data_IF_934851928801
#
_entry.id   IF_934851928801
#
_cell.length_a   1.000
_cell.length_b   1.000
_cell.length_c   1.000
_cell.angle_alpha   90.00
_cell.angle_beta   90.00
_cell.angle_gamma   90.00
#
_symmetry.space_group_name_H-M   'P 1'
#
loop_
_entity.id
_entity.type
_entity.pdbx_description
1 polymer ?
#
# COMPACT_ATOMS: atom_id res chain seq x y z
N UNK A 1 9.66 -10.42 18.72
CA UNK A 1 9.05 -9.59 17.78
C UNK A 1 7.11 -9.39 18.33
N UNK A 2 7.13 -8.72 18.24
CA UNK A 2 5.70 -8.24 18.35
C UNK A 2 4.59 -8.12 17.20
N UNK A 3 3.93 -9.17 17.79
CA UNK A 3 2.84 -10.29 16.72
C UNK A 3 1.76 -8.89 16.01
N UNK A 4 1.91 -7.85 16.50
CA UNK A 4 0.58 -7.19 15.94
C UNK A 4 1.07 -5.67 15.72
N UNK A 5 1.84 -5.47 14.83
CA UNK A 5 1.71 -4.54 14.31
C UNK A 5 0.64 -3.64 13.50
N UNK A 6 -0.27 -4.55 12.92
CA UNK A 6 -1.32 -4.19 12.46
C UNK A 6 -2.30 -2.99 13.05
N UNK A 7 -2.55 -3.35 14.25
CA UNK A 7 -3.71 -3.00 15.10
C UNK A 7 -3.39 -0.98 15.27
N UNK A 8 -2.53 -0.26 14.89
CA UNK A 8 -1.80 1.14 14.24
C UNK A 8 -3.18 1.00 13.54
N UNK A 9 -3.71 0.41 12.78
CA UNK A 9 -4.36 0.55 10.88
C UNK A 9 -5.46 0.46 11.63
N UNK A 10 -6.07 -0.02 12.85
CA UNK A 10 -7.62 -0.75 13.07
C UNK A 10 -8.19 0.13 14.01
N UNK A 11 -9.53 0.09 14.02
CA UNK A 11 -10.72 0.63 14.96
C UNK A 11 -11.55 -0.63 15.08
N UNK A 12 -11.80 -0.90 16.21
CA UNK A 12 -12.44 -2.28 16.70
C UNK A 12 -12.17 -3.45 15.63
N UNK A 13 -10.79 -3.54 15.54
CA UNK A 13 -10.68 -4.80 14.38
C UNK A 13 -10.87 -4.84 13.20
N UNK A 14 -11.09 -3.72 12.46
CA UNK A 14 -11.75 -2.86 11.12
C UNK A 14 -10.57 -1.70 10.98
N UNK A 15 -9.81 -2.32 9.88
CA UNK A 15 -9.24 -1.11 8.67
C UNK A 15 -10.13 -0.64 7.61
N UNK A 16 -9.60 1.05 7.62
CA UNK A 16 -10.54 2.33 6.72
C UNK A 16 -9.71 2.88 5.99
N UNK A 17 -8.87 2.11 5.16
CA UNK A 17 -7.56 3.22 4.48
C UNK A 17 -8.04 3.96 2.82
N UNK A 18 -7.44 5.70 2.98
CA UNK A 18 -7.74 6.12 2.17
C UNK A 18 -6.18 5.95 1.39
N UNK A 19 -6.53 4.90 0.11
CA UNK A 19 -5.38 4.94 -0.89
C UNK A 19 -5.05 6.09 -2.06
N UNK A 20 -4.35 6.79 -2.65
CA UNK A 20 -3.25 7.84 -3.08
C UNK A 20 -2.29 7.15 -3.73
N UNK A 21 -2.04 6.29 -4.44
CA UNK A 21 -1.19 5.84 -5.08
C UNK A 21 -1.25 5.77 -6.30
N UNK A 22 -2.31 5.57 -6.87
CA UNK A 22 -2.93 5.37 -7.83
C UNK A 22 -2.46 6.91 -9.00
N UNK A 23 -1.95 7.56 -8.66
CA UNK A 23 -1.20 8.70 -9.62
C UNK A 23 -0.18 7.97 -10.48
N UNK A 24 0.58 6.87 -9.91
CA UNK A 24 1.62 6.18 -10.08
C UNK A 24 1.03 4.78 -11.27
N UNK A 25 0.00 4.06 -10.79
CA UNK A 25 -0.68 3.71 -11.41
C UNK A 25 -1.70 3.76 -13.15
N UNK A 26 -2.23 4.76 -12.79
CA UNK A 26 -2.90 5.66 -14.09
C UNK A 26 -2.88 6.44 -14.51
N UNK A 27 -1.67 7.57 -14.31
CA UNK A 27 -1.26 8.84 -14.31
C UNK A 27 -2.09 10.04 -13.89
N UNK A 28 -2.55 10.71 -15.07
CA UNK A 28 -3.55 12.09 -14.15
C UNK A 28 -4.84 11.75 -14.15
N UNK A 29 -5.60 10.53 -14.93
CA UNK A 29 -7.18 10.34 -15.22
C UNK A 29 -7.95 10.27 -14.00
N UNK A 30 -7.42 9.82 -12.74
CA UNK A 30 -8.14 10.11 -11.89
C UNK A 30 -8.14 11.74 -11.08
N UNK A 31 -7.47 12.29 -11.48
CA UNK A 31 -7.37 13.67 -10.61
C UNK A 31 -8.06 15.07 -11.41
N UNK A 32 -9.00 15.98 -10.51
CA UNK A 32 -9.75 16.93 -10.82
C UNK A 32 -8.93 18.11 -10.16
N UNK A 33 -9.28 19.28 -10.36
CA UNK A 33 -8.64 20.68 -10.08
C UNK A 33 -8.42 20.49 -7.90
N UNK A 34 -9.11 19.80 -7.39
CA UNK A 34 -9.33 19.52 -5.80
C UNK A 34 -8.11 18.26 -5.55
N UNK A 35 -8.55 17.39 -5.92
CA UNK A 35 -7.79 16.33 -5.70
C UNK A 35 -6.60 15.68 -6.53
N UNK A 36 -5.94 16.83 -7.48
CA UNK A 36 -4.81 16.70 -8.34
C UNK A 36 -3.64 16.81 -6.70
N UNK A 37 -3.93 18.17 -5.62
CA UNK A 37 -3.48 18.26 -4.68
C UNK A 37 -3.69 17.39 -3.62
N UNK A 38 -1.94 16.37 -2.92
CA UNK A 38 -2.07 15.97 -2.21
C UNK A 38 -2.60 16.55 -0.55
N UNK A 39 -2.30 17.72 -0.01
CA UNK A 39 -2.54 18.64 0.83
C UNK A 39 -4.37 17.81 0.94
N UNK A 40 -4.93 18.29 0.25
CA UNK A 40 -6.88 18.12 -0.10
C UNK A 40 -6.90 16.35 0.36
N UNK A 41 -6.31 15.48 -0.29
CA UNK A 41 -6.13 14.34 0.47
C UNK A 41 -6.09 14.05 1.64
N UNK A 42 -5.28 14.75 2.20
CA UNK A 42 -4.25 14.62 3.71
C UNK A 42 -5.28 15.27 4.74
N UNK A 43 -6.06 16.39 4.32
CA UNK A 43 -7.12 17.20 5.30
C UNK A 43 -8.48 15.73 4.99
N UNK A 44 -8.52 15.50 3.96
CA UNK A 44 -9.54 14.71 4.19
C UNK A 44 -9.56 12.86 4.74
N UNK A 45 -8.20 12.36 5.13
CA UNK A 45 -7.75 11.34 5.63
C UNK A 45 -7.91 11.82 7.08
N UNK A 46 -7.19 13.01 7.32
CA UNK A 46 -7.54 13.52 8.97
C UNK A 46 -8.44 13.99 9.86
N UNK A 47 -9.50 14.30 8.53
CA UNK A 47 -10.77 14.37 9.18
C UNK A 47 -12.06 13.71 8.87
N UNK A 48 -11.53 12.66 7.95
CA UNK A 48 -12.55 11.60 8.03
C UNK A 48 -12.18 10.57 9.27
N UNK A 49 -13.35 9.32 9.19
CA UNK A 49 -12.52 8.50 9.52
C UNK A 49 -11.95 7.04 9.50
N UNK A 50 -10.80 7.50 8.49
CA UNK A 50 -9.69 6.46 8.15
C UNK A 50 -8.79 6.11 8.91
N UNK A 51 -8.24 4.70 8.94
CA UNK A 51 -7.50 4.24 9.68
C UNK A 51 -5.70 4.26 9.15
N UNK A 52 -6.03 4.51 8.12
CA UNK A 52 -4.32 4.87 7.54
C UNK A 52 -4.57 5.46 6.30
N UNK A 53 -3.69 6.60 5.94
CA UNK A 53 -3.36 7.03 4.57
C UNK A 53 -2.32 5.65 3.59
N UNK A 54 -2.54 5.97 2.41
CA UNK A 54 -1.66 5.23 1.79
C UNK A 54 -1.24 6.01 0.65
N UNK A 55 0.40 6.76 0.48
CA UNK A 55 0.64 7.41 -0.16
C UNK A 55 2.25 6.21 -0.77
N UNK A 56 2.42 7.28 -2.39
CA UNK A 56 4.27 6.71 -2.76
C UNK A 56 5.28 7.98 -1.65
N UNK A 57 6.40 7.00 -1.53
CA UNK A 57 7.16 7.75 -0.91
C UNK A 57 7.22 9.76 -1.33
N UNK A 58 7.39 9.55 -2.86
CA UNK A 58 7.55 11.00 -2.80
C UNK A 58 6.64 12.05 -2.37
N UNK A 59 5.35 11.88 -2.79
CA UNK A 59 4.21 12.30 -1.69
C UNK A 59 4.17 12.39 -0.37
N UNK A 60 4.56 11.30 0.23
CA UNK A 60 4.85 11.20 2.10
C UNK A 60 5.63 12.41 2.67
N UNK A 61 7.26 12.13 1.95
CA UNK A 61 8.25 13.42 1.88
C UNK A 61 7.83 14.41 1.85
N UNK A 62 6.62 14.79 0.78
CA UNK A 62 6.55 16.39 1.06
C UNK A 62 5.52 16.60 1.65
N UNK A 63 4.44 16.12 1.70
CA UNK A 63 3.03 16.76 2.00
C UNK A 63 2.91 15.99 3.52
N UNK A 64 3.50 14.67 4.02
CA UNK A 64 2.75 14.15 5.50
C UNK A 64 4.10 14.72 6.50
N UNK A 65 3.94 15.83 6.29
CA UNK A 65 4.47 16.23 7.93
C UNK A 65 3.60 16.08 9.02
N UNK A 66 4.46 15.75 9.58
CA UNK A 66 4.07 14.68 11.10
C UNK A 66 2.93 16.21 12.26
N UNK A 67 3.98 17.39 11.74
CA UNK A 67 3.62 18.61 12.79
C UNK A 67 2.52 19.40 12.58
N UNK A 68 2.60 19.35 10.96
CA UNK A 68 1.48 20.44 9.97
C UNK A 68 -0.02 19.93 10.40
N UNK A 69 -0.18 18.20 10.64
CA UNK A 69 -1.73 17.63 10.78
C UNK A 69 -1.41 17.46 11.68
N UNK A 70 -1.43 18.27 13.28
CA UNK A 70 -2.11 17.92 14.68
C UNK A 70 -3.93 17.88 14.76
N UNK A 71 -4.76 16.83 14.20
CA UNK A 71 -5.88 17.07 14.72
C UNK A 71 -6.49 17.84 15.73
N UNK A 72 -7.58 18.38 15.30
CA UNK A 72 -8.21 19.04 15.79
C UNK A 72 -9.19 18.80 17.75
N UNK A 73 -8.29 16.99 17.46
CA UNK A 73 -9.21 16.04 18.56
C UNK A 73 -8.10 15.00 18.91
N UNK A 74 -8.62 14.31 20.03
CA UNK A 74 -7.49 13.27 20.38
C UNK A 74 -6.94 11.86 19.58
N UNK A 75 -7.57 12.22 18.26
CA UNK A 75 -7.18 10.77 17.42
C UNK A 75 -6.11 10.97 16.95
N UNK A 76 -5.20 12.38 16.70
CA UNK A 76 -3.97 11.85 16.42
C UNK A 76 -3.70 11.92 14.58
N UNK A 77 -2.88 12.27 14.02
CA UNK A 77 -2.81 12.09 12.66
C UNK A 77 -3.20 10.54 12.64
N UNK A 78 -3.39 10.73 10.62
CA UNK A 78 -3.93 9.59 10.47
C UNK A 78 -2.78 8.37 10.17
N UNK A 79 -2.55 7.38 10.26
CA UNK A 79 -1.22 6.76 10.22
C UNK A 79 -0.74 6.77 8.70
N UNK A 80 0.48 6.67 8.71
CA UNK A 80 0.90 6.47 7.03
C UNK A 80 1.51 5.28 6.79
N UNK A 81 0.83 4.21 5.36
CA UNK A 81 1.22 3.44 4.82
C UNK A 81 1.91 3.98 3.50
N UNK A 82 3.37 3.19 3.56
CA UNK A 82 4.31 3.68 2.22
C UNK A 82 3.41 2.79 1.23
N UNK A 83 2.96 3.02 0.20
CA UNK A 83 3.30 1.93 -1.14
C UNK A 83 4.92 1.74 -1.70
N UNK A 84 5.53 0.57 -1.66
CA UNK A 84 6.31 0.42 -1.92
C UNK A 84 7.03 0.15 -3.20
N UNK A 85 5.47 0.21 -4.04
CA UNK A 85 5.65 -0.44 -5.55
C UNK A 85 5.02 0.18 -6.39
N UNK A 86 4.96 0.48 -7.71
CA UNK A 86 3.63 1.14 -8.97
C UNK A 86 4.86 0.76 -10.21
N UNK A 87 3.46 0.56 -11.03
CA UNK A 87 3.51 0.38 -12.46
C UNK A 87 3.15 1.50 -13.27
N UNK A 88 3.42 2.14 -14.21
CA UNK A 88 3.30 2.82 -15.15
C UNK A 88 1.37 2.17 -16.16
N UNK A 89 0.85 3.17 -16.36
CA UNK A 89 -0.53 2.25 -17.43
C UNK A 89 -0.07 2.09 -18.68
N UNK A 90 1.12 2.57 -19.21
CA UNK A 90 2.36 2.53 -20.48
C UNK A 90 2.56 0.68 -20.69
N UNK A 91 2.62 0.02 -19.91
CA UNK A 91 2.68 -1.87 -20.00
C UNK A 91 1.22 -2.29 -20.05
N UNK A 92 0.28 -1.67 -20.22
CA UNK A 92 -1.14 -2.83 -19.85
C UNK A 92 -1.09 -3.35 -21.02
N UNK A 93 -0.53 -3.42 -22.16
CA UNK A 93 -0.92 -5.00 -22.92
C UNK A 93 0.54 -5.92 -22.68
N UNK A 94 1.45 -5.73 -21.76
CA UNK A 94 2.46 -6.56 -21.21
C UNK A 94 1.89 -7.50 -19.95
N UNK A 95 3.24 -8.12 -19.54
CA UNK A 95 3.07 -8.94 -18.22
C UNK A 95 2.99 -8.18 -17.12
N UNK A 96 2.19 -8.33 -16.40
CA UNK A 96 2.55 -6.92 -15.02
C UNK A 96 3.21 -7.34 -14.63
N UNK A 97 4.29 -6.64 -14.36
CA UNK A 97 5.86 -6.23 -13.20
C UNK A 97 5.78 -5.04 -12.19
N UNK A 98 5.51 -4.88 -10.75
CA UNK A 98 5.28 -3.92 -10.06
C UNK A 98 6.55 -4.08 -9.49
N UNK A 99 7.96 -3.64 -9.05
CA UNK A 99 8.91 -3.64 -8.62
C UNK A 99 8.99 -2.68 -7.37
N UNK A 100 9.72 -2.89 -6.01
CA UNK A 100 10.06 -1.32 -5.16
C UNK A 100 10.82 -0.18 -6.05
N UNK A 101 10.21 1.17 -5.46
CA UNK A 101 10.64 2.29 -5.68
C UNK A 101 11.26 2.34 -4.47
N UNK A 102 11.29 2.10 -3.14
CA UNK A 102 11.51 2.68 -1.47
C UNK A 102 11.92 1.52 -1.26
N UNK A 103 12.95 1.72 -0.33
CA UNK A 103 13.65 0.76 0.69
C UNK A 103 12.65 0.78 2.30
N UNK A 104 12.81 -0.27 2.91
CA UNK A 104 12.01 0.04 3.94
C UNK A 104 12.19 0.88 4.86
N UNK A 105 14.18 1.47 5.16
CA UNK A 105 14.90 2.19 5.84
C UNK A 105 13.95 3.67 5.28
N UNK A 106 13.90 4.00 4.29
CA UNK A 106 13.19 5.57 3.83
C UNK A 106 11.66 4.90 4.00
N UNK A 107 11.13 3.96 3.88
CA UNK A 107 9.58 3.79 5.19
C UNK A 107 9.34 4.48 6.64
N UNK A 108 10.36 4.21 7.15
CA UNK A 108 10.90 3.93 8.83
C UNK A 108 11.39 5.91 8.59
N UNK A 109 12.21 6.13 8.03
CA UNK A 109 12.78 7.57 8.04
C UNK A 109 11.11 8.11 8.04
N UNK A 110 10.19 8.79 6.76
CA UNK A 110 8.86 9.19 6.70
C UNK A 110 7.85 8.82 7.65
N UNK A 111 8.51 7.92 8.67
CA UNK A 111 7.70 7.51 9.89
C UNK A 111 6.52 6.51 9.46
N UNK A 112 6.34 6.06 8.58
CA UNK A 112 5.60 5.18 8.50
C UNK A 112 5.20 3.90 9.43
N UNK A 113 3.87 3.54 9.35
CA UNK A 113 3.41 2.74 10.57
C UNK A 113 3.33 1.49 9.79
N UNK A 114 3.38 1.76 8.50
CA UNK A 114 2.74 0.12 8.07
C UNK A 114 3.25 0.19 6.28
N UNK A 115 3.88 -0.87 5.99
CA UNK A 115 4.12 -0.90 4.11
C UNK A 115 3.33 -1.45 3.15
N UNK A 116 2.77 -1.06 1.95
CA UNK A 116 2.17 -1.83 0.68
C UNK A 116 2.93 -2.05 -0.58
N UNK A 117 2.24 -3.62 -0.66
CA UNK A 117 3.36 -3.70 -1.67
C UNK A 117 2.34 -4.79 -2.73
N UNK A 118 2.35 -4.21 -3.80
CA UNK A 118 1.62 -5.33 -4.82
C UNK A 118 2.07 -6.44 -5.16
N UNK A 119 1.73 -7.39 -5.36
CA UNK A 119 1.70 -8.68 -6.19
C UNK A 119 0.54 -8.97 -7.18
N UNK A 120 1.04 -9.18 -8.46
CA UNK A 120 0.25 -9.45 -9.30
C UNK A 120 0.24 -11.04 -9.86
N UNK A 121 -0.32 -11.84 -9.10
CA UNK A 121 -0.79 -13.32 -8.79
C UNK A 121 -0.86 -13.62 -10.57
N UNK A 122 -0.40 -14.87 -11.09
CA UNK A 122 -0.63 -15.09 -12.85
C UNK A 122 0.16 -14.68 -13.59
N UNK A 123 0.96 -13.45 -13.03
CA UNK A 123 1.95 -12.91 -14.12
C UNK A 123 2.97 -13.39 -14.42
N UNK A 124 4.19 -13.41 -15.48
CA UNK A 124 5.03 -14.08 -16.10
C UNK A 124 6.26 -13.74 -14.61
N UNK A 125 5.98 -12.41 -14.21
CA UNK A 125 6.86 -12.18 -13.17
C UNK A 125 6.60 -12.59 -11.63
N UNK A 126 5.25 -12.97 -11.73
CA UNK A 126 5.01 -13.27 -10.34
C UNK A 126 6.27 -14.01 -9.28
N UNK A 127 7.36 -14.70 -9.65
CA UNK A 127 8.35 -15.00 -8.46
C UNK A 127 8.85 -13.77 -8.25
N UNK A 128 9.54 -12.56 -9.54
CA UNK A 128 10.29 -12.07 -8.96
C UNK A 128 9.49 -10.98 -8.32
N UNK A 129 8.20 -10.71 -8.23
CA UNK A 129 7.73 -9.78 -7.22
C UNK A 129 7.86 -10.40 -5.77
N UNK A 130 7.76 -11.70 -5.33
CA UNK A 130 7.33 -12.52 -4.75
C UNK A 130 8.81 -12.68 -4.17
N UNK A 131 9.78 -12.60 -4.92
CA UNK A 131 11.62 -12.91 -4.31
C UNK A 131 11.79 -11.20 -3.16
N UNK A 132 11.28 -10.46 -4.19
CA UNK A 132 11.18 -8.90 -3.72
C UNK A 132 10.74 -8.76 -2.49
N UNK A 133 9.27 -8.95 -2.30
CA UNK A 133 8.27 -8.75 -1.45
C UNK A 133 8.86 -9.85 0.02
N UNK A 134 9.65 -11.26 -0.16
CA UNK A 134 9.90 -11.13 0.74
C UNK A 134 11.04 -10.84 1.89
N UNK A 135 11.66 -10.03 1.11
CA UNK A 135 13.18 -9.35 1.38
C UNK A 135 12.28 -8.26 2.56
N UNK A 136 11.40 -7.26 1.36
CA UNK A 136 11.04 -6.16 2.20
C UNK A 136 9.86 -6.78 3.56
N UNK A 137 9.16 -7.44 2.86
CA UNK A 137 8.44 -7.86 4.48
C UNK A 137 9.42 -8.30 5.55
N UNK A 138 10.28 -9.22 5.36
CA UNK A 138 11.12 -9.33 6.76
C UNK A 138 12.03 -8.35 7.62
N UNK A 139 11.95 -7.33 6.55
CA UNK A 139 13.22 -6.02 6.91
C UNK A 139 11.80 -5.11 7.47
N UNK A 140 10.71 -4.97 7.31
CA UNK A 140 9.34 -4.27 7.45
C UNK A 140 9.14 -5.10 9.06
N UNK A 141 9.36 -6.48 9.01
CA UNK A 141 8.96 -6.68 10.56
C UNK A 141 9.88 -6.73 11.28
N UNK A 142 11.21 -6.48 10.99
CA UNK A 142 11.98 -6.19 11.84
C UNK A 142 12.24 -4.83 12.33
N UNK A 143 11.59 -3.79 11.57
CA UNK A 143 11.12 -2.72 11.78
C UNK A 143 10.07 -2.08 12.35
N UNK A 144 9.30 -3.20 13.05
CA UNK A 144 7.98 -2.98 13.34
C UNK A 144 6.89 -2.23 12.59
N UNK A 145 6.86 -2.31 11.72
CA UNK A 145 5.90 -2.20 10.43
C UNK A 145 4.74 -3.36 9.80
N UNK A 146 4.07 -2.86 9.79
CA UNK A 146 2.90 -4.08 9.21
C UNK A 146 2.92 -3.83 7.51
N UNK A 147 2.88 -4.82 7.15
CA UNK A 147 2.83 -5.71 5.72
C UNK A 147 1.14 -5.89 5.81
N UNK A 148 1.44 -4.81 4.26
CA UNK A 148 -0.12 -5.47 3.43
C UNK A 148 0.26 -5.47 2.34
N UNK A 149 -0.09 -6.62 1.54
CA UNK A 149 -0.19 -7.10 0.38
C UNK A 149 -1.35 -6.92 -0.38
N UNK A 150 -1.37 -6.32 -1.69
CA UNK A 150 -2.05 -6.34 -2.86
C UNK A 150 -2.25 -7.13 -3.72
N UNK A 151 -2.45 -8.54 -3.27
CA UNK A 151 -2.69 -9.78 -4.06
C UNK A 151 -3.57 -9.44 -5.11
N UNK A 152 -3.26 -9.19 -6.14
CA UNK A 152 -4.11 -8.83 -7.98
C UNK A 152 -3.97 -9.76 -8.39
N UNK A 153 -4.57 -10.99 -8.85
CA UNK A 153 -5.07 -12.16 -10.41
C UNK A 153 -4.78 -10.80 -10.99
N UNK A 154 -3.75 -11.16 -11.70
CA UNK A 154 -3.43 -10.63 -13.13
C UNK A 154 -2.13 -10.89 -13.84
N UNK A 155 -2.08 -11.31 -15.35
CA UNK A 155 -1.55 -11.74 -16.39
C UNK A 155 -1.97 -12.79 -17.01
N UNK A 156 -1.65 -13.07 -18.66
CA UNK A 156 -1.81 -13.69 -19.35
C UNK A 156 -2.39 -15.39 -18.99
N UNK A 157 -2.14 -15.83 -17.58
CA UNK A 157 -3.02 -17.20 -17.48
C UNK A 157 -3.98 -16.61 -16.17
N UNK A 158 -4.10 -15.25 -16.43
CA UNK A 158 -5.95 -15.00 -15.30
C UNK A 158 -6.49 -14.97 -16.34
N UNK A 159 -7.72 -15.72 -16.28
CA UNK A 159 -9.01 -15.51 -17.32
C UNK A 159 -10.07 -14.65 -16.87
N UNK A 160 -10.21 -14.79 -15.56
CA UNK A 160 -10.83 -13.77 -14.69
C UNK A 160 -10.28 -13.67 -13.84
N UNK A 161 -9.97 -11.92 -13.07
CA UNK A 161 -9.83 -11.59 -11.85
C UNK A 161 -10.88 -11.58 -10.96
N UNK A 162 -12.14 -11.64 -11.21
CA UNK A 162 -12.73 -11.83 -10.17
C UNK A 162 -13.88 -13.20 -10.38
N UNK A 163 -12.99 -13.96 -10.81
CA UNK A 163 -13.25 -15.55 -9.96
C UNK A 163 -12.78 -16.33 -8.22
N UNK A 164 -14.22 -16.38 -8.39
CA UNK A 164 -13.62 -17.06 -6.58
C UNK A 164 -12.51 -17.27 -5.97
N UNK A 165 -12.21 -18.60 -6.98
CA UNK A 165 -11.19 -19.42 -6.37
C UNK A 165 -10.07 -18.75 -6.41
N UNK A 166 -10.02 -18.24 -7.99
CA UNK A 166 -8.86 -17.24 -8.02
C UNK A 166 -8.40 -15.93 -7.25
N UNK A 167 -9.71 -15.51 -6.21
CA UNK A 167 -9.36 -14.34 -5.59
C UNK A 167 -9.26 -15.43 -4.16
N UNK A 168 -10.18 -16.57 -3.85
CA UNK A 168 -9.63 -16.83 -2.53
C UNK A 168 -8.09 -17.41 -2.57
N UNK A 169 -7.30 -17.95 -3.63
CA UNK A 169 -5.93 -18.59 -3.54
C UNK A 169 -5.30 -17.15 -3.43
N UNK A 170 -5.55 -16.00 -4.21
CA UNK A 170 -4.22 -14.97 -4.21
C UNK A 170 -4.38 -14.57 -2.57
N UNK A 171 -5.43 -14.10 -2.07
CA UNK A 171 -5.79 -14.10 -0.59
C UNK A 171 -4.66 -14.82 0.66
N UNK A 172 -5.69 -16.39 0.06
CA UNK A 172 -4.17 -17.55 0.72
C UNK A 172 -2.47 -16.97 0.47
N UNK A 173 -2.22 -16.90 -0.45
CA UNK A 173 -1.17 -16.70 -0.82
C UNK A 173 -0.41 -15.12 0.02
N UNK A 174 -0.96 -14.42 -0.26
CA UNK A 174 -0.47 -13.25 0.93
C UNK A 174 -0.30 -13.45 2.35
N UNK A 175 -1.34 -14.45 2.64
CA UNK A 175 -1.11 -15.13 4.06
C UNK A 175 0.38 -16.32 4.53
N UNK A 176 -0.01 -16.70 3.20
CA UNK A 176 1.31 -17.86 3.15
C UNK A 176 2.95 -16.70 3.08
N UNK A 177 2.80 -15.97 2.19
CA UNK A 177 3.95 -14.78 2.07
C UNK A 177 4.23 -13.81 3.31
N UNK A 178 3.49 -13.99 4.81
CA UNK A 178 3.60 -13.57 5.69
C UNK A 178 2.71 -12.11 6.10
N UNK A 179 1.78 -11.56 5.12
CA UNK A 179 1.30 -10.22 4.95
C UNK A 179 0.59 -9.89 6.42
N UNK A 180 0.51 -9.36 6.74
CA UNK A 180 -0.61 -9.14 8.19
C UNK A 180 -1.92 -8.33 7.90
N UNK A 181 -2.20 -8.38 6.23
CA UNK A 181 -4.01 -7.89 5.46
C UNK A 181 -3.32 -7.91 4.11
N UNK A 182 -4.84 -8.17 3.55
CA UNK A 182 -4.81 -8.31 1.89
C UNK A 182 -5.62 -7.69 1.80
#
# INVERSE_FOLDING_TARGET
MNKNNINKLLRNGRGMLLAYDHGFEHGPVDFNEKNVDPAYILDIANSGHFTGVVLQKGLADKYYDKKQYQPTDSAGQVPLIIKMNGKTPFHKHEEPLSLSNCSVKEAVELGAAAIGYTIYIGSEHEQTMIDEFAQIEEEAHHNNLAVIGWMYPRGKKIKSDTDKDILAYAARLGLELNADAV
#
